data_IF_008739660482
#
_entry.id   IF_008739660482
#
_cell.length_a   1.000
_cell.length_b   1.000
_cell.length_c   1.000
_cell.angle_alpha   90.00
_cell.angle_beta   90.00
_cell.angle_gamma   90.00
#
_symmetry.space_group_name_H-M   'P 1'
#
loop_
_entity.id
_entity.type
_entity.pdbx_description
1 polymer ?
#
# COMPACT_ATOMS: atom_id res chain seq x y z
N UNK A 1 -14.03 6.72 9.46
CA UNK A 1 -14.06 5.75 8.85
C UNK A 1 -12.60 4.65 8.75
N UNK A 2 -12.85 3.19 8.91
CA UNK A 2 -11.94 2.72 8.92
C UNK A 2 -11.80 2.04 7.66
N UNK A 3 -11.63 2.82 6.20
CA UNK A 3 -11.90 1.94 4.86
C UNK A 3 -10.52 1.72 4.64
N UNK A 4 -9.62 2.98 5.23
CA UNK A 4 -8.04 2.94 4.60
C UNK A 4 -7.70 1.59 5.29
N UNK A 5 -8.00 1.02 6.43
CA UNK A 5 -7.14 0.38 6.94
C UNK A 5 -6.10 -1.04 6.29
N UNK A 6 -5.11 -0.83 6.51
CA UNK A 6 -4.65 -2.04 5.52
C UNK A 6 -4.98 -3.58 6.02
N UNK A 7 -5.09 -3.51 7.21
CA UNK A 7 -5.25 -4.53 7.93
C UNK A 7 -6.53 -5.42 8.31
N UNK A 8 -7.49 -4.47 7.20
CA UNK A 8 -8.89 -5.12 7.36
C UNK A 8 -9.06 -5.33 5.63
N UNK A 9 -7.99 -4.93 4.93
CA UNK A 9 -8.41 -5.40 3.25
C UNK A 9 -7.48 -7.02 2.99
N UNK A 10 -7.85 -7.37 1.54
CA UNK A 10 -7.65 -8.96 1.57
C UNK A 10 -6.73 -8.42 0.83
N UNK A 11 -5.88 -9.51 0.67
CA UNK A 11 -4.43 -9.45 -0.30
C UNK A 11 -4.85 -8.76 -1.65
N UNK A 12 -5.71 -9.17 -2.51
CA UNK A 12 -6.20 -8.69 -3.97
C UNK A 12 -6.64 -7.23 -3.46
N UNK A 13 -7.04 -6.65 -2.52
CA UNK A 13 -7.14 -5.21 -2.08
C UNK A 13 -6.14 -4.47 -2.13
N UNK A 14 -5.67 -5.37 -1.24
CA UNK A 14 -4.11 -4.68 -1.03
C UNK A 14 -2.99 -4.10 -2.39
N UNK A 15 -3.22 -4.95 -3.22
CA UNK A 15 -2.36 -4.98 -4.52
C UNK A 15 -2.92 -4.01 -5.37
N UNK A 16 -4.32 -3.63 -5.07
CA UNK A 16 -4.92 -2.96 -6.51
C UNK A 16 -4.51 -1.46 -6.00
N UNK A 17 -5.36 -1.81 -4.56
CA UNK A 17 -5.18 -0.34 -3.98
C UNK A 17 -3.09 0.03 -4.44
N UNK A 18 -2.35 -0.66 -4.16
CA UNK A 18 -1.02 -0.53 -4.13
C UNK A 18 -0.78 0.31 -5.40
N UNK A 19 -1.11 -0.70 -7.01
CA UNK A 19 -1.12 -0.30 -8.18
C UNK A 19 -1.88 0.90 -8.50
N UNK A 20 -2.86 1.17 -7.94
CA UNK A 20 -3.39 2.65 -7.75
C UNK A 20 -2.63 3.94 -7.73
N UNK A 21 -1.93 3.71 -6.40
CA UNK A 21 -0.96 4.13 -5.66
C UNK A 21 0.36 4.44 -6.47
N UNK A 22 0.52 3.64 -6.76
CA UNK A 22 1.72 3.56 -7.73
C UNK A 22 1.67 4.75 -8.85
N UNK A 23 0.33 4.69 -9.71
CA UNK A 23 -0.05 5.56 -10.80
C UNK A 23 -0.47 6.78 -10.40
N UNK A 24 -0.82 6.80 -9.29
CA UNK A 24 -1.03 8.12 -8.91
C UNK A 24 0.50 9.09 -8.66
N UNK A 25 1.25 8.09 -8.06
CA UNK A 25 2.68 8.74 -7.76
C UNK A 25 3.11 8.73 -9.47
N UNK A 26 3.02 8.20 -10.70
CA UNK A 26 3.53 8.37 -11.37
C UNK A 26 3.55 9.62 -11.97
N UNK A 27 1.94 9.89 -12.16
CA UNK A 27 1.40 11.53 -12.35
C UNK A 27 1.86 12.76 -11.50
N UNK A 28 2.66 12.27 -10.27
CA UNK A 28 2.55 13.30 -9.35
C UNK A 28 4.52 13.93 -9.86
N UNK A 29 4.47 15.24 -9.66
CA UNK A 29 5.64 15.92 -10.17
C UNK A 29 6.37 15.21 -9.21
N UNK A 30 7.98 15.17 -9.34
CA UNK A 30 9.29 14.81 -8.00
C UNK A 30 9.30 15.39 -6.98
N UNK A 31 8.96 16.90 -6.93
CA UNK A 31 8.77 17.86 -5.51
C UNK A 31 7.50 18.05 -5.09
N UNK A 32 6.15 17.32 -5.91
CA UNK A 32 5.12 17.13 -4.99
C UNK A 32 4.92 16.96 -3.90
N UNK A 33 4.25 17.80 -2.61
CA UNK A 33 4.10 16.51 -1.66
C UNK A 33 3.37 16.05 -1.31
N UNK A 34 2.68 15.99 -2.46
CA UNK A 34 1.41 14.63 -2.97
C UNK A 34 2.20 13.00 -2.27
N UNK A 35 3.34 13.15 -2.70
CA UNK A 35 4.40 12.36 -3.04
C UNK A 35 4.43 11.40 -1.74
N UNK A 36 4.91 12.33 -0.16
CA UNK A 36 4.70 12.37 0.58
C UNK A 36 4.05 10.94 1.41
N UNK A 37 2.08 11.11 1.03
CA UNK A 37 1.17 10.23 1.81
C UNK A 37 1.16 9.30 1.09
N UNK A 38 1.36 9.60 -0.15
CA UNK A 38 1.30 8.16 -1.48
C UNK A 38 2.48 7.07 -0.65
N UNK A 39 3.81 7.49 -0.94
CA UNK A 39 4.66 6.65 -0.53
C UNK A 39 4.31 5.96 1.08
N UNK A 40 4.33 6.91 1.84
CA UNK A 40 3.62 6.50 3.37
C UNK A 40 2.89 5.19 2.89
N UNK A 41 1.83 5.09 2.09
CA UNK A 41 0.83 4.44 2.34
C UNK A 41 0.93 3.01 1.68
N UNK A 42 1.78 3.66 0.38
CA UNK A 42 2.60 2.23 -0.23
C UNK A 42 3.63 1.31 0.91
N UNK A 43 4.18 2.36 1.70
CA UNK A 43 4.53 1.20 2.35
C UNK A 43 4.10 0.56 3.46
N UNK A 44 2.38 1.11 3.81
CA UNK A 44 1.63 0.25 4.81
C UNK A 44 1.48 -0.93 4.06
N UNK A 45 0.98 -0.93 3.13
CA UNK A 45 0.57 -2.26 2.08
C UNK A 45 1.66 -2.91 2.18
N UNK A 46 2.76 -2.84 1.59
CA UNK A 46 3.98 -3.68 1.52
C UNK A 46 4.67 -4.46 3.11
N UNK A 47 4.70 -3.57 4.04
CA UNK A 47 4.73 -3.68 5.12
C UNK A 47 3.55 -5.29 5.36
N UNK A 48 2.25 -4.80 5.59
CA UNK A 48 1.26 -5.90 5.61
C UNK A 48 1.67 -6.97 4.98
N UNK A 49 1.61 -6.68 3.57
CA UNK A 49 1.22 -8.06 2.66
C UNK A 49 2.77 -8.92 2.96
N UNK A 50 3.99 -8.30 3.32
CA UNK A 50 5.15 -8.56 3.94
C UNK A 50 5.04 -9.99 5.06
N UNK A 51 4.16 -9.06 6.21
CA UNK A 51 4.20 -10.05 7.17
C UNK A 51 2.72 -10.78 6.99
N UNK A 52 1.83 -11.21 6.01
CA UNK A 52 1.22 -11.94 6.09
C UNK A 52 1.97 -13.62 5.08
N UNK A 53 2.57 -12.94 4.49
CA UNK A 53 3.55 -13.64 3.82
C UNK A 53 4.30 -14.22 4.90
N UNK A 54 5.13 -13.74 5.63
CA UNK A 54 5.94 -14.41 7.02
C UNK A 54 5.40 -15.24 7.40
N UNK A 55 4.02 -15.02 7.77
CA UNK A 55 3.30 -15.77 8.88
C UNK A 55 2.92 -17.25 7.76
N UNK A 56 2.50 -16.70 6.50
CA UNK A 56 2.01 -17.75 5.70
C UNK A 56 3.55 -19.02 5.49
N UNK A 57 4.47 -18.33 5.55
CA UNK A 57 6.15 -19.15 5.11
C UNK A 57 6.09 -20.12 6.24
N UNK A 58 5.81 -19.63 7.87
CA UNK A 58 5.92 -20.50 8.92
C UNK A 58 5.35 -21.84 8.74
N UNK A 59 4.42 -21.95 7.58
CA UNK A 59 3.20 -22.62 8.10
C UNK A 59 4.17 -24.07 7.59
#
# INVERSE_FOLDING_TARGET
MRDHDVRTLTASELDRAKRELQASLALARPDSPVRVPILAHISAIDAELAGRNAGRADQ
#
